data_IF_486128990093
#
_entry.id   IF_486128990093
#
_cell.length_a   1.000
_cell.length_b   1.000
_cell.length_c   1.000
_cell.angle_alpha   90.00
_cell.angle_beta   90.00
_cell.angle_gamma   90.00
#
_symmetry.space_group_name_H-M   'P 1'
#
loop_
_entity.id
_entity.type
_entity.pdbx_description
1 polymer ?
#
# COMPACT_ATOMS: atom_id res chain seq x y z
N UNK A 1 -34.88 -33.93 16.19
CA UNK A 1 -34.13 -34.30 14.57
C UNK A 1 -33.74 -32.65 14.17
N UNK A 2 -32.89 -32.04 14.43
CA UNK A 2 -32.89 -30.60 14.36
C UNK A 2 -31.91 -30.62 13.13
N UNK A 3 -32.37 -30.07 12.52
CA UNK A 3 -31.39 -29.70 11.15
C UNK A 3 -30.79 -28.09 10.97
N UNK A 4 -29.50 -28.22 10.72
CA UNK A 4 -29.00 -27.14 10.18
C UNK A 4 -28.99 -25.90 11.28
N UNK A 5 -27.41 -25.90 11.69
CA UNK A 5 -27.01 -24.26 12.17
C UNK A 5 -25.57 -24.42 11.94
N UNK A 6 -25.21 -24.90 10.57
CA UNK A 6 -23.89 -25.33 9.96
C UNK A 6 -23.49 -23.41 9.31
N UNK A 7 -23.74 -22.29 10.14
CA UNK A 7 -22.99 -21.13 9.65
C UNK A 7 -22.68 -20.54 10.74
N UNK A 8 -21.90 -20.66 11.85
CA UNK A 8 -21.51 -19.89 12.80
C UNK A 8 -19.79 -20.29 13.07
N UNK A 9 -19.00 -21.21 12.34
CA UNK A 9 -17.78 -21.47 12.68
C UNK A 9 -16.50 -21.10 11.59
N UNK A 10 -17.07 -20.09 10.30
CA UNK A 10 -16.10 -20.24 9.54
C UNK A 10 -16.21 -18.50 9.28
N UNK A 11 -15.89 -17.62 9.81
CA UNK A 11 -15.93 -16.33 9.81
C UNK A 11 -14.50 -15.58 10.75
N UNK A 12 -14.46 -16.34 11.61
CA UNK A 12 -13.47 -15.63 12.39
C UNK A 12 -11.79 -16.14 12.50
N UNK A 13 -11.65 -17.29 11.58
CA UNK A 13 -10.16 -17.45 11.67
C UNK A 13 -8.71 -17.30 10.99
N UNK A 14 -9.32 -16.30 9.64
CA UNK A 14 -8.47 -16.26 8.76
C UNK A 14 -7.64 -14.94 8.59
N UNK A 15 -7.48 -14.22 9.18
CA UNK A 15 -6.79 -13.06 9.36
C UNK A 15 -5.10 -12.74 10.14
N UNK A 16 -4.81 -14.29 10.57
CA UNK A 16 -3.65 -14.48 11.48
C UNK A 16 -2.57 -15.20 10.75
N UNK A 17 -2.48 -15.35 9.31
CA UNK A 17 -1.40 -16.03 8.48
C UNK A 17 -0.51 -15.06 7.89
N UNK A 18 -0.22 -14.06 7.72
CA UNK A 18 0.95 -12.87 7.53
C UNK A 18 2.08 -13.77 8.33
N UNK A 19 2.58 -14.70 8.36
CA UNK A 19 3.60 -15.33 9.17
C UNK A 19 4.36 -15.74 8.11
N UNK A 20 5.74 -14.69 7.51
CA UNK A 20 6.87 -14.66 6.90
C UNK A 20 7.57 -15.65 6.93
N UNK A 21 7.72 -16.15 5.32
CA UNK A 21 8.84 -17.41 4.65
C UNK A 21 9.30 -16.18 4.18
N UNK A 22 10.59 -15.75 4.34
CA UNK A 22 11.54 -14.71 3.74
C UNK A 22 12.84 -15.30 4.88
N UNK A 23 13.08 -16.05 5.78
CA UNK A 23 14.17 -15.37 6.65
C UNK A 23 15.39 -16.42 5.90
N UNK A 24 16.11 -16.80 4.47
CA UNK A 24 16.81 -17.46 4.25
C UNK A 24 18.04 -17.12 3.63
N UNK A 25 18.02 -15.78 3.61
CA UNK A 25 18.81 -15.43 2.50
C UNK A 25 20.00 -14.46 2.95
N UNK A 26 20.46 -13.94 4.26
CA UNK A 26 21.17 -12.92 4.83
C UNK A 26 21.75 -13.71 6.04
N UNK A 27 22.40 -14.50 6.13
CA UNK A 27 23.63 -15.07 6.64
C UNK A 27 24.65 -14.76 7.08
N UNK A 28 24.60 -13.04 7.02
CA UNK A 28 25.74 -12.41 6.96
C UNK A 28 25.72 -10.99 7.42
N UNK A 29 26.18 -11.12 8.51
CA UNK A 29 26.34 -9.81 9.15
C UNK A 29 25.32 -9.04 10.51
N UNK A 30 25.35 -8.76 11.31
CA UNK A 30 24.82 -8.13 12.39
C UNK A 30 23.62 -8.47 12.70
N UNK A 31 23.21 -9.03 13.64
CA UNK A 31 21.50 -9.04 14.23
C UNK A 31 20.85 -7.93 14.18
N UNK A 32 20.16 -8.12 13.24
CA UNK A 32 18.89 -7.23 12.92
C UNK A 32 17.94 -7.82 11.78
N UNK A 33 17.13 -8.15 12.06
CA UNK A 33 15.77 -8.62 11.31
C UNK A 33 15.48 -7.45 10.71
N UNK A 34 15.44 -6.95 9.08
CA UNK A 34 14.89 -5.71 8.57
C UNK A 34 13.50 -5.42 9.70
N UNK A 35 13.43 -4.49 10.10
CA UNK A 35 12.35 -3.98 10.41
C UNK A 35 11.32 -3.52 9.36
N UNK A 36 10.80 -4.18 9.48
CA UNK A 36 9.52 -3.94 8.62
C UNK A 36 8.26 -2.79 9.10
N UNK A 37 7.94 -1.62 7.91
CA UNK A 37 7.66 -0.49 8.50
C UNK A 37 6.11 -0.88 7.40
N UNK A 38 5.19 -0.04 7.80
CA UNK A 38 3.56 0.03 7.01
C UNK A 38 4.25 1.27 6.87
N UNK A 39 3.89 1.76 5.21
CA UNK A 39 3.92 3.01 4.60
C UNK A 39 2.65 3.00 3.76
N UNK A 40 1.84 3.94 4.35
CA UNK A 40 0.77 4.50 3.93
C UNK A 40 0.91 5.42 2.32
N UNK A 41 0.50 4.46 1.12
CA UNK A 41 0.45 5.40 -0.08
C UNK A 41 -0.91 6.08 -0.46
N UNK A 42 -0.78 7.11 -0.73
CA UNK A 42 -1.50 8.15 -1.04
C UNK A 42 -1.22 8.04 -2.69
N UNK A 43 -2.86 8.81 -3.59
CA UNK A 43 -3.02 8.91 -4.47
C UNK A 43 -3.69 10.06 -4.86
N UNK A 44 -2.46 11.13 -5.92
CA UNK A 44 -2.65 12.81 -5.81
C UNK A 44 -2.54 12.98 -6.68
N UNK A 45 -3.15 13.69 -7.29
CA UNK A 45 -3.24 14.41 -9.05
C UNK A 45 -3.17 15.81 -9.09
N UNK A 46 -1.97 16.17 -9.82
CA UNK A 46 -2.29 17.60 -9.48
C UNK A 46 -3.45 18.95 -10.28
N UNK A 47 -3.35 19.90 -9.52
CA UNK A 47 -5.06 20.13 -10.01
C UNK A 47 -4.32 21.99 -10.26
N UNK A 48 -4.81 22.07 -11.44
CA UNK A 48 -4.60 23.54 -11.99
C UNK A 48 -5.10 24.82 -11.16
N UNK A 49 -6.61 24.45 -10.37
CA UNK A 49 -7.06 25.26 -9.93
C UNK A 49 -7.03 25.59 -9.24
N UNK A 50 -6.52 25.08 -8.00
CA UNK A 50 -5.81 25.19 -6.48
C UNK A 50 -4.25 25.36 -6.87
N UNK A 51 -3.93 24.91 -8.12
CA UNK A 51 -1.95 25.04 -8.01
C UNK A 51 -1.18 23.97 -6.93
N UNK A 52 -2.10 22.95 -6.48
CA UNK A 52 -1.49 21.98 -5.87
C UNK A 52 -2.17 20.63 -6.09
N UNK A 53 -0.93 19.57 -5.42
CA UNK A 53 -1.72 18.08 -5.66
C UNK A 53 -2.93 17.87 -4.99
N UNK A 54 -3.81 17.27 -5.18
CA UNK A 54 -4.86 17.07 -4.16
C UNK A 54 -5.54 15.14 -4.26
N UNK A 55 -5.80 15.25 -3.51
CA UNK A 55 -6.28 13.41 -3.17
C UNK A 55 -7.10 13.29 -4.43
N UNK A 56 -6.81 11.91 -4.64
CA UNK A 56 -8.12 11.24 -5.89
C UNK A 56 -9.00 10.99 -5.06
N UNK A 57 -10.26 11.05 -5.52
CA UNK A 57 -11.25 10.45 -4.28
C UNK A 57 -12.01 11.26 -3.22
N UNK A 58 -12.26 10.59 -2.13
CA UNK A 58 -12.53 11.04 -0.77
C UNK A 58 -11.43 10.66 0.04
N UNK A 59 -11.10 11.39 0.67
CA UNK A 59 -9.67 11.29 1.66
C UNK A 59 -9.85 9.84 2.68
N UNK A 60 -8.63 8.78 2.46
CA UNK A 60 -8.81 7.66 2.37
C UNK A 60 -9.34 6.44 1.79
N UNK A 61 -10.52 7.04 0.81
CA UNK A 61 -10.80 6.01 -0.22
C UNK A 61 -10.19 4.99 -0.71
N UNK A 62 -9.01 5.55 -1.75
CA UNK A 62 -8.11 4.15 -2.08
C UNK A 62 -6.59 4.46 -1.16
N UNK A 63 -6.22 4.74 -0.20
CA UNK A 63 -5.35 4.95 0.78
C UNK A 63 -5.01 3.09 0.91
N UNK A 64 -3.66 2.98 0.59
CA UNK A 64 -3.56 1.64 0.96
C UNK A 64 -2.01 1.63 1.83
N UNK A 65 -1.78 0.70 2.97
CA UNK A 65 -0.70 0.05 3.67
C UNK A 65 -0.22 -0.55 2.81
N UNK A 66 1.71 -0.33 3.11
CA UNK A 66 2.23 -1.53 2.13
C UNK A 66 3.13 -1.52 3.23
N UNK A 67 3.57 -2.94 3.61
CA UNK A 67 4.81 -3.26 4.29
C UNK A 67 6.09 -3.46 3.79
N UNK A 68 7.41 -2.27 3.98
CA UNK A 68 8.47 -2.11 3.08
C UNK A 68 9.93 -2.51 4.34
N UNK A 69 10.75 -2.70 3.75
CA UNK A 69 11.91 -3.01 4.66
C UNK A 69 11.88 -1.26 4.87
N UNK A 70 12.66 -1.26 6.55
CA UNK A 70 13.09 0.27 6.79
C UNK A 70 14.19 1.07 6.04
N UNK A 71 13.51 2.28 5.76
CA UNK A 71 15.03 3.08 5.08
C UNK A 71 14.84 2.51 3.43
N UNK A 72 13.84 1.81 3.05
CA UNK A 72 13.39 1.99 1.25
C UNK A 72 13.37 2.96 1.06
N UNK A 73 14.19 3.39 -0.26
CA UNK A 73 13.87 4.87 -0.73
C UNK A 73 12.66 4.18 -1.57
N UNK A 74 12.15 3.57 -2.58
CA UNK A 74 11.48 3.84 -3.60
C UNK A 74 10.28 2.26 -2.93
N UNK A 75 9.16 2.80 -3.45
CA UNK A 75 7.89 1.35 -3.78
C UNK A 75 7.68 1.42 -5.08
N UNK A 76 7.49 0.28 -6.08
CA UNK A 76 7.45 0.00 -7.28
C UNK A 76 5.72 -0.05 -7.45
N UNK A 77 5.57 0.72 -8.36
CA UNK A 77 3.83 0.83 -8.43
C UNK A 77 2.84 -0.81 -8.98
N UNK A 78 4.10 -2.27 -8.98
CA UNK A 78 3.43 -3.70 -9.27
C UNK A 78 3.22 -3.72 -7.77
N UNK A 79 3.61 -3.17 -7.03
CA UNK A 79 3.23 -3.42 -5.07
C UNK A 79 2.03 -2.73 -4.72
N UNK A 80 1.12 -1.76 -5.46
CA UNK A 80 0.35 -1.10 -5.72
C UNK A 80 -1.10 -1.40 -5.79
N UNK A 81 -2.37 -1.95 -5.33
CA UNK A 81 -3.17 -3.12 -5.47
C UNK A 81 -4.10 -1.92 -5.90
N UNK A 82 -4.20 -0.95 -5.54
CA UNK A 82 -5.62 -0.35 -5.61
C UNK A 82 -5.09 0.82 -6.41
N UNK A 83 -3.98 0.86 -7.43
CA UNK A 83 -3.56 1.77 -8.31
C UNK A 83 -4.86 1.81 -9.99
N UNK A 84 -4.60 0.51 -9.94
CA UNK A 84 -5.74 0.09 -11.03
C UNK A 84 -7.03 0.31 -10.75
N UNK A 85 -7.51 0.59 -9.87
CA UNK A 85 -9.13 0.81 -9.33
C UNK A 85 -8.92 2.51 -9.37
N UNK A 86 -8.24 3.05 -8.84
CA UNK A 86 -7.96 4.38 -8.94
C UNK A 86 -8.10 5.24 -10.16
N UNK A 87 -7.03 4.49 -11.01
CA UNK A 87 -7.24 5.01 -12.59
C UNK A 87 -8.41 4.58 -13.25
N UNK A 88 -9.58 3.15 -13.23
CA UNK A 88 -10.38 3.09 -13.59
C UNK A 88 -11.62 4.02 -12.99
N UNK A 89 -11.60 4.33 -12.01
CA UNK A 89 -12.41 5.17 -11.64
C UNK A 89 -12.08 6.98 -11.80
N UNK A 90 -10.84 7.37 -11.61
CA UNK A 90 -10.39 8.41 -12.08
C UNK A 90 -10.08 9.05 -13.51
N UNK A 91 -10.29 8.09 -14.09
CA UNK A 91 -9.59 8.49 -15.56
C UNK A 91 -8.45 8.51 -15.76
N UNK A 92 -7.12 7.83 -14.72
CA UNK A 92 -5.89 8.02 -15.00
C UNK A 92 -5.33 7.35 -16.54
N UNK A 93 -4.42 7.29 -16.59
CA UNK A 93 -3.41 6.37 -17.28
C UNK A 93 -2.47 5.20 -16.14
N UNK A 94 -2.81 3.91 -15.83
CA UNK A 94 -1.72 3.45 -14.85
C UNK A 94 -0.35 3.23 -15.78
N UNK A 95 -0.36 3.25 -16.82
CA UNK A 95 1.01 3.13 -17.24
C UNK A 95 1.55 5.06 -16.95
N UNK A 96 1.38 5.64 -17.22
CA UNK A 96 1.77 7.23 -16.72
C UNK A 96 1.97 7.43 -15.16
N UNK A 97 1.42 6.06 -14.47
CA UNK A 97 1.89 5.96 -13.11
C UNK A 97 3.30 5.77 -13.18
N UNK A 98 3.80 6.65 -11.78
CA UNK A 98 5.58 6.57 -11.61
C UNK A 98 5.66 4.94 -11.56
N UNK A 99 6.57 4.88 -11.66
CA UNK A 99 7.40 3.38 -11.82
C UNK A 99 7.83 2.82 -10.60
N UNK A 100 8.43 3.92 -9.76
CA UNK A 100 8.87 4.15 -8.69
C UNK A 100 8.44 5.33 -7.66
N UNK A 101 7.92 4.89 -6.59
CA UNK A 101 7.07 6.22 -5.74
C UNK A 101 8.23 6.37 -4.58
N UNK A 102 8.68 7.42 -4.06
CA UNK A 102 9.43 7.61 -3.13
C UNK A 102 9.01 7.72 -1.77
N UNK A 103 9.42 7.48 -0.90
CA UNK A 103 8.70 7.01 0.38
C UNK A 103 9.40 8.32 1.19
N UNK A 104 8.08 8.94 1.81
CA UNK A 104 8.26 9.95 2.29
C UNK A 104 8.46 9.75 4.24
N UNK A 105 9.96 9.47 4.24
CA UNK A 105 10.08 9.25 5.94
C UNK A 105 10.24 10.46 7.33
N UNK A 106 10.02 11.56 6.42
CA UNK A 106 10.24 12.56 7.27
C UNK A 106 8.70 12.86 8.57
N UNK A 107 7.79 12.36 8.38
CA UNK A 107 6.95 12.10 9.28
C UNK A 107 6.93 10.66 10.49
N UNK A 108 5.94 10.59 11.21
CA UNK A 108 6.15 9.13 12.34
C UNK A 108 5.97 8.22 11.80
N UNK A 109 4.58 8.48 10.66
CA UNK A 109 4.28 7.25 9.61
C UNK A 109 4.99 7.55 7.99
N UNK A 110 5.88 6.81 7.76
CA UNK A 110 5.66 6.80 6.34
C UNK A 110 4.61 7.16 5.14
N UNK A 111 4.92 8.06 4.64
CA UNK A 111 3.84 8.49 3.45
C UNK A 111 4.73 8.61 1.91
N UNK A 112 3.68 7.19 1.15
CA UNK A 112 4.07 7.61 -0.41
C UNK A 112 3.19 8.50 -1.14
N UNK A 113 3.50 8.75 -1.73
CA UNK A 113 2.61 10.25 -2.87
C UNK A 113 2.36 9.30 -3.60
N UNK A 114 1.76 8.73 -4.64
CA UNK A 114 1.84 8.48 -5.85
C UNK A 114 0.93 9.43 -6.85
N UNK A 115 1.64 10.50 -7.62
CA UNK A 115 1.42 11.49 -8.43
C UNK A 115 1.27 10.74 -10.10
N UNK A 116 -0.34 10.80 -10.22
CA UNK A 116 -1.18 10.50 -11.29
C UNK A 116 -1.55 12.15 -11.98
N UNK A 117 -1.07 11.68 -13.21
CA UNK A 117 -1.58 12.61 -14.35
C UNK A 117 -3.19 12.12 -14.87
N UNK A 118 -3.59 13.11 -14.87
CA UNK A 118 -4.91 12.79 -14.95
C UNK A 118 -5.49 13.97 -16.35
#
# INVERSE_FOLDING_TARGET
MSKISRRNFIKGAGVAALAVAAAGMLAGCGSSAPEMVDVTVKYTKWSDIFQKYITIGKEGEYDETISVVKGQKTIKKEQLKNLGSVCTNSGCSAEEAPKEIEIDWTGKTPVAQVILSL
#
